data_IF_537880069974
#
_entry.id   IF_537880069974
#
_cell.length_a   1.000
_cell.length_b   1.000
_cell.length_c   1.000
_cell.angle_alpha   90.00
_cell.angle_beta   90.00
_cell.angle_gamma   90.00
#
_symmetry.space_group_name_H-M   'P 1'
#
loop_
_entity.id
_entity.type
_entity.pdbx_description
1 polymer ?
#
# COMPACT_ATOMS: atom_id res chain seq x y z
N UNK A 1 -5.25 10.84 69.18
CA UNK A 1 -5.90 10.21 68.16
C UNK A 1 -7.13 11.06 67.77
N UNK A 2 -6.83 11.35 66.15
CA UNK A 2 -7.63 12.10 65.53
C UNK A 2 -7.93 13.71 65.39
N UNK A 3 -7.75 14.19 64.26
CA UNK A 3 -8.46 15.05 63.77
C UNK A 3 -8.07 15.64 62.38
N UNK A 4 -8.88 16.66 60.91
CA UNK A 4 -9.10 15.64 59.98
C UNK A 4 -8.81 16.23 58.71
N UNK A 5 -8.29 16.03 57.64
CA UNK A 5 -7.79 16.60 55.88
C UNK A 5 -9.38 16.37 55.27
N UNK A 6 -9.76 17.09 55.25
CA UNK A 6 -11.39 16.92 54.19
C UNK A 6 -11.67 18.51 53.66
N UNK A 7 -10.60 19.26 52.88
CA UNK A 7 -10.56 20.82 52.46
C UNK A 7 -9.85 20.57 50.77
N UNK A 8 -10.30 19.94 49.91
CA UNK A 8 -9.71 20.33 48.18
C UNK A 8 -10.22 20.05 47.00
N UNK A 9 -11.30 19.32 47.37
CA UNK A 9 -12.54 19.31 46.13
C UNK A 9 -13.08 19.95 45.27
N UNK A 10 -13.72 21.07 46.12
CA UNK A 10 -14.28 22.08 45.83
C UNK A 10 -14.44 22.97 44.53
N UNK A 11 -12.95 23.18 44.19
CA UNK A 11 -12.82 24.36 43.18
C UNK A 11 -12.61 23.89 41.40
N UNK A 12 -12.83 22.68 41.07
CA UNK A 12 -12.48 22.12 39.88
C UNK A 12 -13.90 22.10 39.36
N UNK A 13 -14.55 22.39 39.81
CA UNK A 13 -16.30 21.61 38.89
C UNK A 13 -16.79 23.49 38.65
N UNK A 14 -16.23 24.47 38.51
CA UNK A 14 -16.90 25.52 38.63
C UNK A 14 -16.26 26.21 37.00
N UNK A 15 -14.66 25.61 36.68
CA UNK A 15 -14.20 26.47 35.88
C UNK A 15 -14.55 25.64 34.11
N UNK A 16 -15.10 24.30 34.27
CA UNK A 16 -15.72 23.85 33.27
C UNK A 16 -16.35 23.81 32.56
N UNK A 17 -17.72 24.30 33.69
CA UNK A 17 -18.85 24.77 33.11
C UNK A 17 -18.72 26.34 32.18
N UNK A 18 -18.14 27.32 32.87
CA UNK A 18 -17.98 28.88 31.84
C UNK A 18 -16.92 28.68 30.60
N UNK A 19 -16.10 27.34 29.95
CA UNK A 19 -15.52 27.37 29.02
C UNK A 19 -16.81 26.44 28.06
N UNK A 20 -17.93 25.66 28.67
CA UNK A 20 -18.91 24.99 27.36
C UNK A 20 -19.67 26.74 27.11
N UNK A 21 -19.66 26.99 28.17
CA UNK A 21 -20.96 28.43 27.59
C UNK A 21 -20.48 29.37 26.24
N UNK A 22 -18.99 29.40 26.78
CA UNK A 22 -18.59 30.40 25.43
C UNK A 22 -18.46 29.74 24.38
N UNK A 23 -18.11 28.40 23.86
CA UNK A 23 -18.31 27.41 22.68
C UNK A 23 -19.66 27.56 21.72
N UNK A 24 -20.92 28.11 22.77
CA UNK A 24 -22.32 28.10 21.94
C UNK A 24 -22.59 29.39 21.59
N UNK A 25 -21.88 30.65 21.74
CA UNK A 25 -22.31 31.81 21.62
C UNK A 25 -21.54 32.72 20.24
N UNK A 26 -20.20 31.94 19.41
CA UNK A 26 -20.02 32.16 18.74
C UNK A 26 -19.66 32.08 16.89
N UNK A 27 -21.53 30.89 17.17
CA UNK A 27 -21.43 30.46 15.56
C UNK A 27 -23.14 30.43 15.01
N UNK A 28 -23.22 31.88 14.99
CA UNK A 28 -24.39 32.21 14.21
C UNK A 28 -24.61 33.43 13.59
N UNK A 29 -23.67 33.63 12.01
CA UNK A 29 -23.92 34.96 11.55
C UNK A 29 -23.80 33.91 10.24
N UNK A 30 -25.64 33.79 9.71
CA UNK A 30 -25.70 33.59 8.58
C UNK A 30 -24.93 34.59 7.24
N UNK A 31 -24.74 33.87 6.00
CA UNK A 31 -24.76 34.37 4.62
C UNK A 31 -26.17 33.52 3.67
N UNK A 32 -26.58 33.97 3.31
CA UNK A 32 -27.37 33.76 2.12
C UNK A 32 -27.63 33.41 1.29
N UNK A 33 -28.29 33.19 0.18
CA UNK A 33 -27.94 32.76 -1.09
C UNK A 33 -28.19 34.14 -2.34
N UNK A 34 -27.01 34.17 -3.27
CA UNK A 34 -27.18 35.00 -3.89
C UNK A 34 -26.49 34.49 -5.60
N UNK A 35 -27.19 34.08 -6.00
CA UNK A 35 -26.78 33.25 -7.57
C UNK A 35 -26.68 34.52 -8.70
N UNK A 36 -25.28 34.48 -9.20
CA UNK A 36 -25.13 34.86 -10.63
C UNK A 36 -23.64 34.28 -11.38
N UNK A 37 -24.05 34.19 -12.54
CA UNK A 37 -24.02 33.39 -13.79
C UNK A 37 -22.77 32.61 -14.04
N UNK A 38 -22.61 31.71 -15.25
CA UNK A 38 -21.13 31.57 -15.54
C UNK A 38 -20.61 32.10 -16.71
N UNK A 39 -19.60 32.06 -16.96
CA UNK A 39 -18.67 32.90 -17.76
C UNK A 39 -17.57 31.73 -18.58
N UNK A 40 -17.69 31.48 -20.09
CA UNK A 40 -16.66 30.57 -20.56
C UNK A 40 -15.49 31.54 -21.29
N UNK A 41 -14.36 31.24 -21.95
CA UNK A 41 -13.53 31.10 -22.67
C UNK A 41 -12.22 32.26 -22.48
N UNK A 42 -11.01 31.56 -22.06
CA UNK A 42 -10.18 31.85 -23.46
C UNK A 42 -9.03 31.19 -23.05
N UNK A 43 -8.38 30.57 -23.81
CA UNK A 43 -6.54 30.83 -23.84
C UNK A 43 -6.33 32.02 -24.33
N UNK A 44 -5.02 32.09 -24.07
CA UNK A 44 -3.92 31.98 -25.15
C UNK A 44 -2.78 31.22 -25.26
N UNK A 45 -2.48 30.85 -26.66
CA UNK A 45 -1.09 30.47 -27.24
C UNK A 45 -0.47 31.70 -27.85
N UNK A 46 0.50 31.94 -27.67
CA UNK A 46 2.17 31.34 -28.78
C UNK A 46 2.81 32.26 -28.56
N UNK A 47 4.48 31.36 -28.64
CA UNK A 47 5.28 31.80 -29.74
C UNK A 47 7.41 32.69 -28.96
N UNK A 48 8.11 31.33 -28.88
CA UNK A 48 9.60 31.85 -29.28
C UNK A 48 10.21 32.87 -28.65
N UNK A 49 11.70 32.70 -28.98
CA UNK A 49 12.78 31.30 -29.34
C UNK A 49 14.27 31.67 -28.63
N UNK A 50 15.19 31.27 -29.20
CA UNK A 50 15.99 30.22 -28.59
C UNK A 50 16.77 30.34 -27.95
N UNK A 51 17.83 29.02 -27.74
CA UNK A 51 19.89 29.08 -27.28
C UNK A 51 19.63 28.53 -25.87
N UNK A 52 20.35 27.51 -25.78
CA UNK A 52 21.22 26.92 -26.09
C UNK A 52 21.58 25.37 -26.20
N UNK A 53 22.30 24.37 -27.01
CA UNK A 53 22.47 23.25 -26.37
C UNK A 53 23.72 23.21 -25.60
N UNK A 54 23.17 22.41 -24.46
CA UNK A 54 24.19 21.50 -23.87
C UNK A 54 24.30 20.14 -24.23
N UNK A 55 24.79 19.61 -24.98
CA UNK A 55 25.08 18.44 -25.33
C UNK A 55 25.65 17.79 -23.79
N UNK A 56 25.79 16.38 -24.02
CA UNK A 56 26.12 15.63 -23.26
C UNK A 56 25.37 15.08 -22.07
N UNK A 57 23.99 14.67 -21.68
CA UNK A 57 24.31 14.15 -20.85
C UNK A 57 23.23 12.70 -21.31
N UNK A 58 24.50 11.67 -21.54
CA UNK A 58 24.22 10.59 -22.46
C UNK A 58 23.17 9.87 -21.04
N UNK A 59 22.28 9.06 -21.45
CA UNK A 59 21.61 8.39 -20.15
C UNK A 59 22.88 7.45 -19.10
N UNK A 60 23.22 8.22 -18.06
CA UNK A 60 23.86 7.49 -16.93
C UNK A 60 23.06 6.40 -16.24
N UNK A 61 23.25 5.54 -17.52
CA UNK A 61 23.15 4.03 -16.68
C UNK A 61 24.18 3.76 -15.90
N UNK A 62 24.19 3.74 -14.70
CA UNK A 62 25.11 3.31 -13.92
C UNK A 62 24.72 1.84 -13.69
N UNK A 63 24.09 1.21 -14.61
CA UNK A 63 23.35 -0.48 -14.49
C UNK A 63 25.42 -1.09 -14.78
N UNK A 64 26.48 -0.59 -13.65
CA UNK A 64 27.62 -1.46 -13.81
C UNK A 64 27.84 -2.53 -12.79
N UNK A 65 26.94 -3.78 -13.35
CA UNK A 65 27.15 -4.97 -12.69
C UNK A 65 28.09 -5.25 -13.64
N UNK A 66 29.51 -5.75 -13.02
CA UNK A 66 30.48 -6.29 -13.67
C UNK A 66 30.04 -7.86 -13.40
N UNK A 67 29.49 -8.16 -14.88
CA UNK A 67 28.93 -9.47 -16.15
C UNK A 67 30.54 -10.80 -14.97
N UNK A 68 31.64 -10.14 -14.95
CA UNK A 68 32.42 -11.18 -14.98
C UNK A 68 33.29 -11.63 -13.59
N UNK A 69 32.27 -11.16 -12.84
CA UNK A 69 32.31 -11.36 -11.26
C UNK A 69 31.02 -11.59 -10.73
N UNK A 70 30.81 -12.57 -9.57
CA UNK A 70 29.86 -12.99 -9.32
C UNK A 70 28.96 -12.33 -8.97
N UNK A 71 27.32 -12.59 -8.80
CA UNK A 71 26.66 -11.29 -8.11
C UNK A 71 26.04 -12.10 -7.12
N UNK A 72 26.47 -12.89 -6.26
CA UNK A 72 26.63 -12.93 -5.56
C UNK A 72 27.45 -12.24 -4.00
N UNK A 73 28.48 -11.90 -4.70
CA UNK A 73 29.38 -11.29 -4.14
C UNK A 73 28.96 -9.61 -4.09
N UNK A 74 28.29 -9.13 -5.40
CA UNK A 74 27.79 -7.56 -6.04
C UNK A 74 26.53 -7.65 -5.40
N UNK A 75 25.82 -8.36 -4.91
CA UNK A 75 24.25 -7.94 -4.09
C UNK A 75 24.45 -8.04 -3.31
N UNK A 76 23.89 -7.73 -2.00
CA UNK A 76 23.34 -7.54 -0.45
C UNK A 76 23.15 -9.01 -0.30
N UNK A 77 23.14 -9.63 1.28
CA UNK A 77 23.14 -10.83 1.31
C UNK A 77 21.30 -11.05 0.95
N UNK A 78 21.15 -12.25 1.05
CA UNK A 78 19.94 -12.75 0.78
C UNK A 78 18.77 -12.14 2.35
N UNK A 79 19.12 -12.44 3.48
CA UNK A 79 18.80 -12.03 4.51
C UNK A 79 18.38 -10.38 4.53
N UNK A 80 19.30 -9.54 4.12
CA UNK A 80 18.85 -8.33 3.97
C UNK A 80 17.92 -7.71 3.03
N UNK A 81 18.15 -8.30 1.62
CA UNK A 81 17.16 -8.31 0.37
C UNK A 81 15.85 -8.80 0.90
N UNK A 82 15.86 -9.86 1.55
CA UNK A 82 14.28 -9.85 2.31
C UNK A 82 13.98 -9.08 3.36
N UNK A 83 14.74 -8.93 4.27
CA UNK A 83 14.23 -7.93 5.18
C UNK A 83 13.77 -6.55 4.06
N UNK A 84 14.20 -5.46 3.33
CA UNK A 84 14.01 -4.71 2.40
C UNK A 84 12.85 -5.18 1.85
N UNK A 85 12.71 -6.28 0.95
CA UNK A 85 11.58 -6.98 0.43
C UNK A 85 10.02 -6.77 1.37
N UNK A 86 10.57 -7.55 2.87
CA UNK A 86 8.85 -7.44 3.61
C UNK A 86 8.70 -5.80 3.82
N UNK A 87 9.53 -4.37 4.03
CA UNK A 87 9.04 -3.83 4.21
C UNK A 87 8.36 -2.35 2.70
N UNK A 88 9.10 -2.72 1.84
CA UNK A 88 8.58 -3.16 0.58
C UNK A 88 7.35 -3.29 -0.36
N UNK A 89 7.01 -4.67 -0.10
CA UNK A 89 6.46 -5.53 -0.80
C UNK A 89 4.77 -5.05 -1.11
N UNK A 90 4.39 -5.36 -1.88
CA UNK A 90 2.85 -4.31 -1.93
C UNK A 90 1.86 -5.40 -1.34
N UNK A 91 2.33 -7.15 -1.68
CA UNK A 91 1.63 -8.22 -1.40
C UNK A 91 1.27 -8.25 0.61
N UNK A 92 2.48 -8.26 0.96
CA UNK A 92 2.39 -8.30 2.80
C UNK A 92 2.06 -6.69 2.84
N UNK A 93 1.93 -5.59 2.14
CA UNK A 93 1.47 -4.36 2.49
C UNK A 93 -0.04 -4.54 2.91
N UNK A 94 -0.75 -5.22 1.47
CA UNK A 94 -1.95 -5.73 1.91
C UNK A 94 -2.62 -6.31 2.56
N UNK A 95 -1.93 -7.43 2.65
CA UNK A 95 -2.63 -8.62 3.59
C UNK A 95 -2.33 -8.01 5.40
N UNK A 96 -1.44 -7.16 5.39
CA UNK A 96 -0.83 -5.99 6.54
C UNK A 96 -1.87 -5.26 6.69
N UNK A 97 -2.90 -4.27 5.86
CA UNK A 97 -3.31 -3.75 6.31
C UNK A 97 -5.24 -4.36 6.07
N UNK A 98 -5.26 -5.58 5.40
CA UNK A 98 -6.17 -5.88 5.63
C UNK A 98 -6.55 -6.86 7.00
N UNK A 99 -5.15 -7.12 7.78
CA UNK A 99 -5.38 -7.69 9.25
C UNK A 99 -5.21 -6.36 10.14
N UNK A 100 -5.31 -4.77 9.88
CA UNK A 100 -5.43 -3.97 10.36
C UNK A 100 -6.74 -3.63 10.63
N UNK A 101 -7.14 -3.99 9.03
CA UNK A 101 -9.38 -3.55 9.26
C UNK A 101 -9.99 -4.52 9.97
N UNK A 102 -9.16 -5.66 9.98
CA UNK A 102 -9.85 -6.84 10.78
C UNK A 102 -9.86 -6.23 12.38
N UNK A 103 -8.45 -5.99 12.50
CA UNK A 103 -8.58 -5.95 14.26
C UNK A 103 -9.43 -4.59 14.25
N UNK A 104 -9.47 -3.37 13.57
CA UNK A 104 -10.80 -2.33 13.94
C UNK A 104 -11.61 -2.96 14.16
N UNK A 105 -12.30 -3.64 13.20
CA UNK A 105 -13.48 -4.61 13.08
C UNK A 105 -13.90 -5.12 14.47
N UNK A 106 -13.15 -5.70 14.64
CA UNK A 106 -13.18 -6.46 15.72
C UNK A 106 -13.54 -5.83 17.25
N UNK A 107 -12.29 -4.44 17.29
CA UNK A 107 -12.79 -3.27 18.25
C UNK A 107 -13.68 -2.76 18.17
N UNK A 108 -14.28 -2.41 16.52
CA UNK A 108 -15.57 -2.07 16.63
C UNK A 108 -16.66 -2.85 17.03
N UNK A 109 -16.96 -4.23 17.20
CA UNK A 109 -17.79 -5.04 17.48
C UNK A 109 -17.86 -5.24 19.21
N UNK A 110 -17.04 -5.12 19.58
CA UNK A 110 -16.54 -4.61 21.31
C UNK A 110 -17.22 -3.27 21.76
N UNK A 111 -16.93 -2.58 21.25
CA UNK A 111 -17.70 -0.97 21.09
C UNK A 111 -18.94 -0.86 20.78
N UNK A 112 -19.66 -1.57 20.22
CA UNK A 112 -21.18 -1.86 19.93
C UNK A 112 -21.68 -2.17 21.03
N UNK A 113 -21.24 -2.40 22.04
CA UNK A 113 -22.40 -2.52 22.97
C UNK A 113 -21.90 -1.28 23.74
N UNK A 114 -21.42 -0.62 23.34
CA UNK A 114 -21.45 0.95 24.25
C UNK A 114 -22.67 2.09 23.17
N UNK A 115 -23.01 1.73 22.19
CA UNK A 115 -23.87 2.31 21.33
C UNK A 115 -25.26 2.35 22.29
N UNK A 116 -25.63 1.22 22.40
CA UNK A 116 -26.70 1.12 22.94
C UNK A 116 -27.26 1.97 24.23
N UNK A 117 -26.33 2.78 24.63
CA UNK A 117 -26.12 3.73 25.80
C UNK A 117 -25.89 5.13 24.89
N UNK A 118 -26.77 5.89 25.16
CA UNK A 118 -26.93 7.57 24.14
C UNK A 118 -27.14 8.10 25.25
N UNK A 119 -26.68 9.41 25.32
CA UNK A 119 -27.18 10.83 26.25
C UNK A 119 -28.27 11.68 25.11
N UNK A 120 -29.45 11.77 25.44
CA UNK A 120 -30.14 12.54 24.23
C UNK A 120 -30.70 14.21 25.24
N UNK A 121 -30.30 14.91 24.59
CA UNK A 121 -30.81 16.07 24.54
C UNK A 121 -31.33 17.16 23.72
N UNK A 122 -33.24 16.89 23.93
CA UNK A 122 -33.99 17.68 23.16
C UNK A 122 -34.32 18.89 23.31
N UNK A 123 -34.50 19.83 22.66
CA UNK A 123 -35.75 20.96 22.60
C UNK A 123 -36.64 21.31 21.82
N UNK A 124 -37.52 21.27 21.88
CA UNK A 124 -38.82 21.60 21.06
C UNK A 124 -39.79 22.33 21.85
N UNK A 125 -40.21 23.15 20.39
CA UNK A 125 -40.65 24.18 20.42
C UNK A 125 -41.54 24.14 19.38
N UNK A 126 -42.92 24.74 19.84
CA UNK A 126 -44.18 24.77 19.21
C UNK A 126 -45.46 24.53 19.70
N UNK A 127 -46.39 24.88 18.68
CA UNK A 127 -48.22 24.48 19.34
C UNK A 127 -48.34 22.96 19.26
N UNK A 128 -48.20 22.35 20.14
CA UNK A 128 -48.97 21.31 20.40
C UNK A 128 -50.31 21.23 21.20
N UNK A 129 -50.81 20.93 19.92
CA UNK A 129 -52.25 20.66 20.17
C UNK A 129 -52.78 19.14 20.84
N UNK A 130 -52.23 19.24 21.84
CA UNK A 130 -53.00 17.42 22.07
C UNK A 130 -54.63 17.77 21.73
N UNK A 131 -54.76 16.69 21.18
CA UNK A 131 -56.15 16.44 20.88
C UNK A 131 -56.55 15.50 21.80
N UNK A 132 -56.72 15.91 22.95
CA UNK A 132 -57.48 15.02 24.31
C UNK A 132 -59.01 14.67 24.12
N UNK A 133 -59.03 13.70 23.49
CA UNK A 133 -60.12 12.82 23.43
C UNK A 133 -61.28 12.66 24.73
N UNK A 134 -61.05 14.12 25.21
CA UNK A 134 -62.01 13.92 26.67
C UNK A 134 -63.39 15.07 26.23
N UNK A 135 -64.45 14.65 27.20
CA UNK A 135 -65.66 15.43 26.66
C UNK A 135 -65.79 16.77 27.25
N UNK A 136 -64.94 17.64 27.35
CA UNK A 136 -65.00 18.97 27.48
C UNK A 136 -64.08 19.65 26.40
N UNK A 137 -64.40 20.08 25.58
CA UNK A 137 -64.58 21.00 24.32
C UNK A 137 -64.23 22.59 24.40
N UNK A 138 -63.93 22.91 25.92
CA UNK A 138 -63.70 24.25 26.52
C UNK A 138 -62.34 24.32 26.93
N UNK A 139 -61.59 22.87 27.75
CA UNK A 139 -59.98 22.88 27.99
C UNK A 139 -59.05 23.01 26.52
N UNK A 140 -59.14 23.85 25.88
CA UNK A 140 -58.38 23.70 24.22
C UNK A 140 -57.16 24.64 24.76
N UNK A 141 -56.42 24.64 26.41
CA UNK A 141 -55.05 24.90 26.52
C UNK A 141 -54.18 24.15 25.46
N UNK A 142 -53.78 25.83 24.76
CA UNK A 142 -52.74 25.84 23.87
C UNK A 142 -51.64 25.63 24.31
N UNK A 143 -51.39 24.81 24.58
CA UNK A 143 -50.31 23.87 25.08
C UNK A 143 -48.85 24.24 24.57
N UNK A 144 -48.49 26.09 24.40
CA UNK A 144 -47.20 25.75 24.17
C UNK A 144 -46.23 25.51 25.06
N UNK A 145 -46.19 23.90 24.60
CA UNK A 145 -45.12 23.27 25.20
C UNK A 145 -43.71 23.06 24.95
N UNK A 146 -43.36 24.21 25.04
CA UNK A 146 -41.45 24.75 24.82
C UNK A 146 -40.95 23.57 26.43
N UNK A 147 -40.18 22.98 25.57
CA UNK A 147 -39.95 21.38 26.76
C UNK A 147 -38.49 21.12 26.15
N UNK A 148 -37.58 21.36 27.46
CA UNK A 148 -36.02 20.50 27.02
C UNK A 148 -36.02 19.75 27.90
N UNK A 149 -35.98 18.27 27.41
CA UNK A 149 -35.53 16.53 27.44
C UNK A 149 -34.44 16.29 27.13
N UNK A 150 -33.96 16.57 28.49
CA UNK A 150 -32.75 15.91 28.60
C UNK A 150 -32.86 14.20 28.98
N UNK A 151 -32.05 13.16 29.00
CA UNK A 151 -31.91 11.95 28.99
C UNK A 151 -31.16 10.96 29.13
N UNK A 152 -31.28 10.01 29.64
CA UNK A 152 -30.28 8.61 29.15
C UNK A 152 -31.10 7.90 28.61
N UNK A 153 -30.61 7.42 27.12
CA UNK A 153 -31.41 6.18 26.90
C UNK A 153 -30.78 4.97 26.82
N UNK A 154 -31.32 3.91 27.56
CA UNK A 154 -30.63 2.44 27.17
C UNK A 154 -32.00 1.43 26.50
N UNK A 155 -30.92 1.34 25.16
CA UNK A 155 -32.13 0.20 24.65
C UNK A 155 -31.02 -1.07 24.15
N UNK A 156 -31.52 -2.03 25.09
CA UNK A 156 -30.86 -3.37 24.76
C UNK A 156 -32.19 -4.39 24.22
N UNK A 157 -31.79 -4.40 23.16
CA UNK A 157 -32.57 -5.92 21.99
C UNK A 157 -31.75 -7.25 23.07
N UNK A 158 -32.85 -8.04 22.52
CA UNK A 158 -32.84 -9.82 23.07
C UNK A 158 -31.81 -10.26 22.01
N UNK A 159 -31.89 -9.53 20.76
CA UNK A 159 -30.58 -10.06 19.84
C UNK A 159 -29.25 -9.85 20.10
N UNK A 160 -29.07 -8.57 20.70
CA UNK A 160 -28.17 -8.27 21.49
C UNK A 160 -27.12 -9.34 22.87
N UNK A 161 -28.06 -9.76 23.07
CA UNK A 161 -28.08 -10.75 24.65
C UNK A 161 -27.74 -11.93 24.01
N UNK A 162 -27.57 -12.76 22.74
CA UNK A 162 -27.59 -14.23 22.32
C UNK A 162 -26.52 -13.93 21.54
N UNK A 163 -27.22 -12.68 20.16
CA UNK A 163 -26.06 -13.09 19.15
C UNK A 163 -24.55 -12.39 19.27
N UNK A 164 -24.57 -10.99 20.43
CA UNK A 164 -23.56 -10.73 19.97
C UNK A 164 -22.09 -11.19 20.21
N UNK A 165 -21.80 -12.45 21.52
CA UNK A 165 -21.14 -13.01 21.80
C UNK A 165 -20.42 -13.68 20.57
N UNK A 166 -21.44 -14.43 19.85
CA UNK A 166 -21.39 -15.09 18.73
C UNK A 166 -20.64 -13.87 17.47
N UNK A 167 -21.15 -12.86 17.06
CA UNK A 167 -20.38 -12.26 16.58
C UNK A 167 -18.90 -11.35 16.53
N UNK A 168 -18.98 -11.44 17.89
CA UNK A 168 -17.56 -11.14 18.78
C UNK A 168 -16.65 -12.33 18.44
N UNK A 169 -16.99 -13.28 18.88
CA UNK A 169 -15.99 -14.69 17.81
C UNK A 169 -15.86 -14.73 16.48
N UNK A 170 -16.43 -14.31 16.31
CA UNK A 170 -16.82 -14.53 14.78
C UNK A 170 -15.92 -13.35 13.76
N UNK A 171 -15.72 -12.35 14.47
CA UNK A 171 -14.97 -11.48 14.34
C UNK A 171 -13.63 -11.56 14.78
N UNK A 172 -13.35 -12.01 16.11
CA UNK A 172 -11.77 -12.65 16.44
C UNK A 172 -11.11 -13.97 15.64
N UNK A 173 -12.01 -14.32 15.52
CA UNK A 173 -11.72 -16.11 14.48
C UNK A 173 -11.06 -15.00 12.99
N UNK A 174 -11.90 -14.07 12.49
CA UNK A 174 -11.33 -13.69 11.00
C UNK A 174 -10.43 -12.80 11.33
N UNK A 175 -10.03 -11.78 12.47
CA UNK A 175 -8.57 -11.51 12.61
C UNK A 175 -7.37 -12.66 12.64
N UNK A 176 -7.91 -13.44 13.34
CA UNK A 176 -6.16 -14.41 13.42
C UNK A 176 -6.38 -15.12 12.39
N UNK A 177 -7.34 -15.32 11.60
CA UNK A 177 -6.90 -16.58 10.43
C UNK A 177 -6.82 -14.90 9.05
N UNK A 178 -6.69 -13.79 9.29
CA UNK A 178 -6.22 -12.71 8.22
C UNK A 178 -4.69 -12.46 9.28
N UNK A 179 -4.57 -12.94 10.44
CA UNK A 179 -2.94 -12.72 11.07
C UNK A 179 -2.05 -14.20 10.23
N UNK A 180 -3.10 -14.99 10.21
CA UNK A 180 -2.16 -16.41 9.83
C UNK A 180 -1.77 -16.42 8.37
N UNK A 181 -3.26 -15.36 7.68
CA UNK A 181 -2.95 -14.86 6.21
C UNK A 181 -1.89 -14.42 6.20
N UNK A 182 -1.32 -13.32 6.50
CA UNK A 182 -0.19 -12.47 6.72
C UNK A 182 1.02 -13.29 6.70
N UNK A 183 1.43 -14.18 7.71
CA UNK A 183 2.55 -14.74 8.12
C UNK A 183 2.75 -15.91 7.00
N UNK A 184 1.34 -15.93 6.48
CA UNK A 184 1.63 -17.44 5.16
C UNK A 184 2.43 -16.43 3.67
N UNK A 185 1.77 -15.10 3.96
CA UNK A 185 2.11 -14.36 2.94
C UNK A 185 3.64 -13.82 2.85
N UNK A 186 4.20 -13.98 3.99
CA UNK A 186 5.38 -13.29 4.44
C UNK A 186 6.14 -14.91 4.22
N UNK A 187 5.72 -15.92 4.58
CA UNK A 187 6.84 -17.30 3.87
C UNK A 187 6.67 -17.07 2.33
N UNK A 188 5.30 -16.75 1.80
CA UNK A 188 5.22 -17.18 0.29
C UNK A 188 6.67 -16.40 0.03
N UNK A 189 6.70 -15.09 0.08
CA UNK A 189 7.35 -13.84 -0.65
C UNK A 189 8.95 -14.54 -0.16
N UNK A 190 9.00 -14.77 1.73
CA UNK A 190 10.23 -15.38 1.65
C UNK A 190 10.73 -16.45 0.40
N UNK A 191 9.89 -17.49 -0.02
CA UNK A 191 9.83 -18.63 -0.88
C UNK A 191 10.50 -18.49 -2.27
N UNK A 192 9.65 -17.53 -2.65
CA UNK A 192 9.86 -16.71 -4.06
C UNK A 192 10.82 -15.94 -4.28
N UNK A 193 11.31 -15.00 -3.50
CA UNK A 193 12.63 -14.34 -3.79
C UNK A 193 13.82 -15.39 -3.91
N UNK A 194 14.04 -16.55 -3.08
CA UNK A 194 15.06 -17.41 -2.69
C UNK A 194 14.86 -18.10 -3.97
N UNK A 195 13.91 -18.83 -4.97
CA UNK A 195 13.72 -19.00 -6.34
C UNK A 195 14.44 -17.84 -7.37
N UNK A 196 13.76 -16.75 -6.84
CA UNK A 196 14.18 -15.62 -7.64
C UNK A 196 15.60 -15.25 -8.04
N UNK A 197 16.11 -15.53 -6.68
CA UNK A 197 17.48 -15.01 -6.02
C UNK A 197 18.51 -16.88 -6.71
N UNK A 198 18.03 -17.85 -7.19
CA UNK A 198 18.87 -18.48 -7.41
C UNK A 198 18.46 -19.02 -8.76
N UNK A 199 17.27 -18.40 -9.84
CA UNK A 199 17.62 -18.23 -11.04
C UNK A 199 18.08 -17.03 -11.45
N UNK A 200 18.44 -16.29 -10.91
CA UNK A 200 19.56 -15.38 -11.29
C UNK A 200 20.65 -15.73 -11.26
N UNK A 201 21.36 -16.78 -10.15
CA UNK A 201 22.58 -16.81 -10.16
C UNK A 201 22.68 -18.01 -11.42
N UNK A 202 21.92 -18.73 -11.44
CA UNK A 202 21.86 -19.99 -12.27
C UNK A 202 22.10 -18.90 -13.95
N UNK A 203 20.83 -18.08 -14.30
CA UNK A 203 21.16 -17.66 -15.55
C UNK A 203 22.40 -16.96 -15.71
N UNK A 204 23.03 -15.85 -14.85
CA UNK A 204 24.79 -15.75 -14.66
C UNK A 204 25.56 -16.98 -15.14
N UNK A 205 25.54 -17.95 -14.35
CA UNK A 205 26.03 -18.94 -14.90
C UNK A 205 26.25 -19.50 -16.24
N UNK A 206 24.90 -19.74 -16.16
CA UNK A 206 24.21 -20.19 -18.22
C UNK A 206 25.15 -18.96 -19.01
N UNK A 207 25.08 -17.74 -19.09
CA UNK A 207 25.44 -16.61 -19.65
C UNK A 207 27.49 -17.05 -19.72
N UNK A 208 27.37 -17.05 -18.67
CA UNK A 208 29.34 -16.65 -18.50
C UNK A 208 29.91 -18.47 -19.85
N UNK A 209 29.13 -19.40 -19.42
CA UNK A 209 29.44 -20.54 -20.27
C UNK A 209 28.86 -19.99 -21.60
N UNK A 210 28.07 -20.17 -21.78
CA UNK A 210 27.62 -19.43 -23.45
C UNK A 210 28.42 -18.25 -23.96
N UNK A 211 29.13 -17.06 -23.08
CA UNK A 211 30.35 -16.00 -23.32
C UNK A 211 31.41 -17.21 -23.72
N UNK A 212 31.81 -18.08 -22.94
CA UNK A 212 33.19 -18.27 -23.14
C UNK A 212 32.97 -19.87 -24.68
N UNK A 213 31.62 -20.19 -24.90
CA UNK A 213 31.47 -20.99 -26.13
C UNK A 213 31.37 -20.38 -27.21
N UNK A 214 31.00 -19.17 -27.32
CA UNK A 214 30.81 -17.98 -28.26
C UNK A 214 32.48 -17.90 -28.51
N UNK A 215 33.82 -17.23 -27.96
CA UNK A 215 34.67 -17.13 -27.88
C UNK A 215 35.44 -18.85 -28.85
N UNK A 216 35.27 -19.36 -28.42
CA UNK A 216 35.54 -20.68 -28.77
C UNK A 216 35.65 -20.89 -29.91
N UNK A 217 34.21 -20.90 -30.29
CA UNK A 217 33.24 -21.03 -32.19
C UNK A 217 33.83 -19.87 -32.86
N UNK A 218 33.59 -18.36 -32.26
CA UNK A 218 34.54 -17.34 -33.40
C UNK A 218 36.14 -18.04 -33.85
N UNK A 219 36.54 -18.71 -32.67
CA UNK A 219 38.09 -18.88 -32.62
C UNK A 219 38.49 -19.80 -33.79
N UNK A 220 37.43 -20.95 -33.64
CA UNK A 220 37.09 -22.63 -34.42
C UNK A 220 36.50 -21.05 -35.93
N UNK A 221 35.70 -20.76 -36.29
CA UNK A 221 34.89 -19.79 -37.10
C UNK A 221 36.19 -19.55 -38.00
N UNK A 222 37.21 -18.36 -37.23
CA UNK A 222 38.43 -17.94 -37.98
C UNK A 222 39.33 -18.23 -38.36
N UNK A 223 39.60 -19.73 -37.73
CA UNK A 223 40.70 -21.07 -38.31
C UNK A 223 39.89 -21.78 -40.13
N UNK A 224 38.91 -22.12 -39.62
CA UNK A 224 37.89 -22.80 -40.76
C UNK A 224 38.29 -21.63 -42.02
N UNK A 225 38.06 -19.98 -41.70
CA UNK A 225 38.12 -19.21 -42.92
C UNK A 225 39.14 -19.27 -43.41
N UNK A 226 40.23 -19.08 -42.52
CA UNK A 226 42.07 -19.24 -42.90
C UNK A 226 42.13 -20.41 -43.97
N UNK A 227 41.64 -21.65 -43.44
CA UNK A 227 41.97 -22.71 -44.32
C UNK A 227 41.33 -23.03 -45.32
N UNK A 228 39.73 -22.30 -45.67
CA UNK A 228 39.26 -22.20 -46.58
C UNK A 228 39.86 -21.18 -47.58
N UNK A 229 40.58 -20.25 -47.33
CA UNK A 229 41.45 -19.26 -47.92
C UNK A 229 42.95 -20.21 -48.65
N UNK A 230 43.24 -21.23 -47.86
CA UNK A 230 44.61 -21.95 -48.41
C UNK A 230 43.87 -22.99 -48.82
N UNK A 231 42.69 -23.46 -49.46
CA UNK A 231 42.13 -24.48 -50.21
C UNK A 231 42.05 -26.24 -49.52
N UNK A 232 42.63 -25.53 -47.55
CA UNK A 232 42.90 -26.85 -47.19
C UNK A 232 41.69 -27.83 -46.83
N UNK A 233 40.42 -26.98 -46.17
CA UNK A 233 38.71 -27.73 -46.16
C UNK A 233 37.94 -27.07 -47.29
N UNK A 234 37.04 -27.91 -47.05
CA UNK A 234 35.85 -27.51 -48.68
C UNK A 234 35.11 -26.81 -47.88
N UNK A 235 33.96 -26.14 -49.06
CA UNK A 235 33.56 -24.96 -48.49
C UNK A 235 32.52 -25.16 -47.86
N UNK A 236 32.04 -26.70 -47.93
CA UNK A 236 30.74 -27.36 -46.99
C UNK A 236 31.40 -27.24 -45.54
N UNK A 237 32.34 -27.78 -45.28
CA UNK A 237 33.14 -27.41 -43.85
C UNK A 237 33.00 -26.24 -43.25
N UNK A 238 33.51 -25.23 -44.16
CA UNK A 238 33.44 -23.63 -43.78
C UNK A 238 32.33 -23.06 -42.74
N UNK A 239 31.21 -23.75 -44.33
CA UNK A 239 29.21 -23.31 -43.90
C UNK A 239 28.93 -23.44 -42.34
N UNK A 240 30.03 -24.90 -42.50
CA UNK A 240 29.07 -25.65 -40.84
C UNK A 240 29.78 -24.69 -39.66
N UNK A 241 30.64 -24.65 -40.04
CA UNK A 241 31.78 -23.69 -39.16
C UNK A 241 30.89 -22.08 -38.98
N UNK A 242 30.46 -21.61 -39.78
CA UNK A 242 29.69 -20.87 -39.67
C UNK A 242 28.54 -20.95 -39.47
N UNK A 243 27.51 -21.51 -39.63
CA UNK A 243 26.39 -21.89 -39.29
C UNK A 243 26.51 -21.89 -37.49
N UNK A 244 27.47 -22.95 -37.01
CA UNK A 244 27.50 -23.27 -35.90
C UNK A 244 27.92 -22.03 -34.96
N UNK A 245 29.05 -20.65 -35.36
CA UNK A 245 29.25 -19.36 -34.80
C UNK A 245 27.71 -19.12 -35.10
N UNK A 246 26.52 -18.74 -35.83
CA UNK A 246 25.56 -18.00 -36.04
C UNK A 246 24.59 -18.32 -34.91
N UNK A 247 24.40 -19.89 -34.71
CA UNK A 247 23.84 -20.35 -33.65
C UNK A 247 24.12 -20.18 -32.35
N UNK A 248 25.54 -20.15 -31.93
CA UNK A 248 26.26 -19.75 -30.59
C UNK A 248 25.71 -18.73 -30.39
N UNK A 249 26.18 -17.64 -30.71
CA UNK A 249 25.62 -16.37 -30.88
C UNK A 249 24.44 -15.86 -30.72
N UNK A 250 23.03 -16.74 -31.27
CA UNK A 250 22.00 -16.37 -31.25
C UNK A 250 21.86 -17.14 -29.53
N UNK A 251 22.46 -17.89 -29.28
CA UNK A 251 21.85 -18.26 -27.55
C UNK A 251 22.83 -17.85 -26.71
N UNK A 252 23.42 -17.14 -26.81
CA UNK A 252 24.34 -16.14 -26.10
C UNK A 252 23.60 -14.91 -25.89
N UNK A 253 22.91 -14.26 -27.26
CA UNK A 253 21.73 -13.24 -26.71
C UNK A 253 20.34 -13.72 -26.24
N UNK A 254 20.18 -15.16 -25.99
CA UNK A 254 19.10 -15.63 -25.28
C UNK A 254 19.11 -15.29 -24.22
N UNK A 255 20.35 -16.15 -23.69
CA UNK A 255 20.97 -16.06 -22.20
C UNK A 255 21.14 -14.60 -21.74
N UNK A 256 21.36 -13.78 -22.33
CA UNK A 256 21.49 -12.29 -21.99
C UNK A 256 20.22 -11.79 -21.40
N UNK A 257 19.45 -12.21 -22.55
CA UNK A 257 18.07 -11.81 -22.26
C UNK A 257 16.95 -12.71 -21.01
N UNK A 258 17.86 -13.89 -20.91
CA UNK A 258 16.86 -14.41 -19.76
C UNK A 258 17.19 -13.60 -18.43
N UNK A 259 18.87 -13.28 -18.49
CA UNK A 259 19.65 -12.90 -17.42
C UNK A 259 19.15 -11.58 -16.89
N UNK A 260 18.99 -10.58 -18.15
CA UNK A 260 18.15 -8.98 -17.67
C UNK A 260 16.67 -9.35 -17.22
N UNK A 261 16.01 -10.57 -17.54
CA UNK A 261 14.21 -10.75 -17.46
C UNK A 261 14.69 -11.10 -15.96
N UNK A 262 15.66 -11.83 -15.51
CA UNK A 262 15.42 -12.45 -13.77
C UNK A 262 15.61 -11.13 -13.46
N UNK A 263 16.66 -9.84 -13.43
CA UNK A 263 16.86 -9.23 -12.89
C UNK A 263 16.02 -8.05 -12.56
N UNK A 264 14.98 -7.67 -13.59
CA UNK A 264 13.78 -6.73 -13.46
C UNK A 264 12.65 -7.89 -12.80
N UNK A 265 12.89 -9.12 -12.93
CA UNK A 265 11.85 -9.35 -11.64
C UNK A 265 11.84 -9.72 -10.36
N UNK A 266 13.42 -10.19 -10.35
CA UNK A 266 13.97 -9.74 -8.68
C UNK A 266 13.68 -7.81 -8.35
N UNK A 267 13.71 -6.77 -8.51
CA UNK A 267 13.70 -5.57 -9.40
C UNK A 267 12.08 -5.35 -8.35
N UNK A 268 11.33 -6.22 -9.38
CA UNK A 268 9.39 -5.90 -8.90
C UNK A 268 9.54 -6.47 -7.67
N UNK A 269 9.59 -7.73 -7.26
CA UNK A 269 9.62 -8.45 -6.28
C UNK A 269 9.86 -7.84 -4.76
N UNK A 270 11.03 -7.47 -5.01
CA UNK A 270 11.69 -6.53 -4.14
C UNK A 270 11.15 -4.95 -3.70
N UNK A 271 10.24 -4.49 -4.96
CA UNK A 271 10.06 -3.20 -4.90
C UNK A 271 10.52 -2.21 -4.82
N UNK A 272 12.33 -2.26 -5.03
CA UNK A 272 12.95 -1.44 -4.08
C UNK A 272 14.23 -1.26 -5.87
N UNK A 273 14.30 -0.25 -6.68
CA UNK A 273 15.23 0.03 -7.54
C UNK A 273 16.65 -1.29 -7.66
N UNK A 274 17.05 -1.78 -8.10
CA UNK A 274 18.30 -2.57 -8.49
C UNK A 274 19.93 -1.64 -7.48
N UNK A 275 19.57 -0.69 -7.93
CA UNK A 275 20.93 0.63 -7.25
C UNK A 275 20.58 0.01 -6.10
N UNK A 276 19.65 -0.04 -5.73
CA UNK A 276 20.21 0.11 -3.86
C UNK A 276 20.47 -1.01 -3.26
N UNK A 277 20.02 -2.09 -4.20
CA UNK A 277 20.46 -3.72 -4.17
C UNK A 277 22.19 -4.47 -3.81
N UNK A 278 22.53 -2.90 -4.85
CA UNK A 278 24.31 -3.29 -4.85
C UNK A 278 24.77 -2.87 -3.92
N UNK A 279 25.53 -3.69 -3.25
CA UNK A 279 26.75 -3.87 -2.08
C UNK A 279 27.86 -3.01 -2.54
N UNK A 280 27.87 -1.90 -2.00
CA UNK A 280 29.36 -0.92 -1.87
C UNK A 280 30.14 -1.44 -1.60
#
# INVERSE_FOLDING_TARGET
MKLPIFHRFSRLTLASVWVLALLMAVCSEGYGQGAVPPKSVSQPAAISQPMASSAAAGPVDTLTFDFNQDISVQLISFDEMYKIALAYSPAVKFEGALATAQQAAYQLSKMQILQNVGGFANYSMGNQAILSTGTNANDQLGQISNGYRAGVNLSFSIHDLFARPQQIKLAKATFDANAERKRSAEIQLKRDLFNLYQDLLLSQRVLQIRLRDDQSSLAAYRIAEVEMQKGKITPEAAAFNSNRYAETRSTVEQAKTQFIKNIYALELFVGVPIRQLKRI
#
